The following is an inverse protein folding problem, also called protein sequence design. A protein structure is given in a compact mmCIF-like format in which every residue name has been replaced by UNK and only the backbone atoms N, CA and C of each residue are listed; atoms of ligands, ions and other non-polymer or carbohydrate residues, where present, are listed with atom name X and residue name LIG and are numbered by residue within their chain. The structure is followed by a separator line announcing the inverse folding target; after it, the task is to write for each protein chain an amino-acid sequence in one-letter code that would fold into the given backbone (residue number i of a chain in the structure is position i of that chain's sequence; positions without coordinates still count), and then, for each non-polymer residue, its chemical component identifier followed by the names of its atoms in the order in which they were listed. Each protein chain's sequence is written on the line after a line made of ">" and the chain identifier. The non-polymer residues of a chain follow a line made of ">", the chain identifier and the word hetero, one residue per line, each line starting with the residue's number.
data_IF_285976082381
#
_entry.id   IF_285976082381
#
_cell.length_a   1.000
_cell.length_b   1.000
_cell.length_c   1.000
_cell.angle_alpha   90.00
_cell.angle_beta   90.00
_cell.angle_gamma   90.00
#
_symmetry.space_group_name_H-M   'P 1'
#
loop_
_entity.id
_entity.type
_entity.pdbx_description
1 polymer ?
#
# COMPACT_ATOMS: atom_id res chain seq x y z
N UNK A 1 6.09 -45.51 -0.88
CA UNK A 1 4.94 -45.06 -0.25
C UNK A 1 4.91 -43.69 -0.14
N UNK A 2 3.75 -43.00 -0.94
CA UNK A 2 3.94 -40.95 -0.93
C UNK A 2 4.33 -40.93 0.32
N UNK A 3 4.64 -40.05 0.75
CA UNK A 3 4.91 -39.36 2.00
C UNK A 3 3.57 -38.70 2.64
N UNK A 4 2.69 -39.46 3.46
CA UNK A 4 1.68 -38.70 3.84
C UNK A 4 1.40 -37.61 4.22
N UNK A 5 2.68 -36.71 4.78
CA UNK A 5 2.96 -35.46 5.10
C UNK A 5 3.13 -34.50 3.82
N UNK A 6 3.32 -34.76 2.76
CA UNK A 6 3.53 -34.31 1.61
C UNK A 6 2.21 -33.98 0.90
N UNK A 7 1.38 -34.74 0.83
CA UNK A 7 -0.07 -35.02 0.31
C UNK A 7 -1.26 -34.30 1.14
N UNK A 8 -0.92 -34.53 2.45
CA UNK A 8 -1.29 -33.28 3.25
C UNK A 8 -1.15 -32.04 3.22
N UNK A 9 -0.01 -31.55 3.08
CA UNK A 9 0.15 -30.13 2.91
C UNK A 9 -0.24 -29.33 1.38
N UNK A 10 0.16 -30.99 0.45
CA UNK A 10 -0.97 -30.24 -1.09
C UNK A 10 -2.46 -29.71 -0.88
N UNK A 11 -3.13 -31.06 -0.25
CA UNK A 11 -4.84 -30.61 0.06
C UNK A 11 -4.60 -29.42 1.11
N UNK A 12 -3.61 -29.12 1.67
CA UNK A 12 -4.18 -27.97 2.44
C UNK A 12 -3.92 -26.47 1.65
N UNK A 13 -2.95 -26.59 0.77
CA UNK A 13 -2.80 -25.65 -0.17
C UNK A 13 -3.65 -25.08 -0.72
N UNK A 14 -4.31 -26.35 -1.51
CA UNK A 14 -5.49 -26.08 -2.42
C UNK A 14 -6.82 -26.21 -1.51
N UNK A 15 -7.30 -26.65 -0.30
CA UNK A 15 -8.00 -26.39 1.01
C UNK A 15 -8.18 -24.65 1.33
N UNK A 16 -6.62 -23.95 1.46
CA UNK A 16 -6.80 -22.87 2.06
C UNK A 16 -6.04 -21.94 1.11
N UNK A 17 -6.52 -21.92 -0.26
CA UNK A 17 -6.13 -21.39 -1.64
C UNK A 17 -6.91 -19.63 -1.32
N UNK A 18 -8.04 -19.67 -1.07
CA UNK A 18 -9.05 -18.32 -1.06
C UNK A 18 -8.52 -17.54 -0.09
N UNK A 19 -8.51 -18.31 0.88
CA UNK A 19 -7.84 -17.33 2.39
C UNK A 19 -6.22 -16.70 1.97
N UNK A 20 -5.83 -17.49 1.48
CA UNK A 20 -4.00 -17.19 1.00
C UNK A 20 -3.82 -16.05 0.26
N UNK A 21 -4.70 -15.97 -0.59
CA UNK A 21 -4.88 -14.88 -1.95
C UNK A 21 -5.87 -14.13 -1.44
N UNK A 22 -6.46 -13.98 -0.22
CA UNK A 22 -6.93 -12.62 0.01
C UNK A 22 -6.40 -11.88 1.16
N UNK A 23 -5.11 -12.53 1.93
CA UNK A 23 -4.24 -11.82 2.60
C UNK A 23 -3.97 -10.66 2.10
N UNK A 24 -3.28 -10.07 0.77
CA UNK A 24 -3.08 -8.47 0.68
C UNK A 24 -4.52 -8.22 0.69
N UNK A 25 -5.82 -8.90 0.83
CA UNK A 25 -6.69 -7.56 0.25
C UNK A 25 -7.09 -7.42 1.85
N UNK A 26 -7.15 -8.45 3.11
CA UNK A 26 -7.55 -8.70 4.19
C UNK A 26 -6.35 -7.53 5.75
N UNK A 27 -5.59 -6.69 5.09
CA UNK A 27 -4.81 -6.20 6.50
C UNK A 27 -3.65 -6.90 6.78
N UNK A 28 -3.06 -7.40 6.04
CA UNK A 28 -1.66 -8.10 6.68
C UNK A 28 -0.42 -6.85 6.21
N UNK A 29 -1.06 -5.89 5.65
CA UNK A 29 -0.15 -4.68 5.51
C UNK A 29 -0.68 -3.25 6.22
N UNK A 30 0.28 -2.62 7.07
CA UNK A 30 -0.24 -1.63 7.64
C UNK A 30 -0.55 -0.36 6.19
N UNK A 31 0.43 -0.36 5.26
CA UNK A 31 -0.15 0.14 4.04
C UNK A 31 -1.39 0.38 3.46
N UNK A 32 -1.70 -1.07 3.09
CA UNK A 32 -2.77 -1.17 2.05
C UNK A 32 -4.05 -0.93 2.97
N UNK A 33 -4.36 -0.85 4.11
CA UNK A 33 -5.85 -0.48 5.04
C UNK A 33 -5.95 0.45 4.82
N UNK A 34 -4.65 1.51 4.22
CA UNK A 34 -5.60 3.02 3.94
C UNK A 34 -5.31 3.61 2.74
N UNK A 35 -5.49 2.61 1.67
CA UNK A 35 -6.04 2.01 0.43
C UNK A 35 -6.89 1.86 -0.04
N UNK A 36 -7.12 1.66 -1.44
CA UNK A 36 -8.63 0.97 -1.91
C UNK A 36 -7.92 -0.22 -3.19
N UNK A 37 -8.64 -1.61 -2.54
CA UNK A 37 -8.21 -2.74 -3.43
C UNK A 37 -9.00 -2.90 -4.40
N UNK A 38 -8.43 -3.07 -5.95
CA UNK A 38 -9.10 -3.02 -7.12
C UNK A 38 -8.91 -4.77 -7.19
N UNK A 39 -9.94 -5.56 -6.99
CA UNK A 39 -9.85 -7.57 -7.23
C UNK A 39 -10.22 -7.36 -9.02
N UNK A 40 -9.03 -8.56 -9.08
CA UNK A 40 -9.35 -8.98 -10.50
C UNK A 40 -8.61 -8.12 -11.87
N UNK A 41 -7.98 -7.51 -11.31
CA UNK A 41 -7.06 -6.51 -12.49
C UNK A 41 -5.88 -7.52 -12.32
N UNK A 42 -6.07 -8.20 -13.97
CA UNK A 42 -4.85 -9.36 -14.76
C UNK A 42 -3.93 -8.46 -15.51
N UNK A 43 -4.28 -7.26 -15.70
CA UNK A 43 -3.18 -6.59 -16.74
C UNK A 43 -3.20 -5.18 -16.80
N UNK A 44 -4.61 -4.35 -16.84
CA UNK A 44 -4.39 -2.99 -16.60
C UNK A 44 -6.30 -2.80 -16.74
N UNK A 45 -6.53 -2.14 -15.44
CA UNK A 45 -7.93 -1.45 -15.49
C UNK A 45 -7.66 0.13 -15.71
N UNK A 46 -8.47 0.91 -16.71
CA UNK A 46 -8.90 2.20 -16.44
C UNK A 46 -9.63 2.84 -15.61
N UNK A 47 -9.80 3.01 -14.25
CA UNK A 47 -10.12 3.96 -13.39
C UNK A 47 -10.37 5.39 -14.16
N UNK A 48 -11.85 5.80 -14.23
CA UNK A 48 -11.63 7.57 -14.62
C UNK A 48 -12.28 8.29 -14.01
N UNK A 49 -12.47 9.65 -13.87
CA UNK A 49 -12.10 10.76 -13.07
C UNK A 49 -12.84 11.56 -14.33
N UNK A 50 -14.21 11.65 -13.92
CA UNK A 50 -15.01 12.71 -14.71
C UNK A 50 -14.54 14.37 -14.19
N UNK A 51 -14.46 14.85 -14.81
CA UNK A 51 -13.78 16.57 -14.76
C UNK A 51 -14.95 17.32 -15.53
N UNK A 52 -15.51 17.96 -15.12
CA UNK A 52 -16.49 19.39 -15.60
C UNK A 52 -17.02 20.61 -14.50
N UNK A 53 -17.25 21.18 -15.09
CA UNK A 53 -17.61 22.74 -14.72
C UNK A 53 -19.14 22.92 -14.92
N UNK A 54 -20.09 22.68 -14.39
CA UNK A 54 -21.63 22.43 -14.10
C UNK A 54 -22.38 23.55 -13.62
N UNK A 55 -22.93 24.27 -13.85
CA UNK A 55 -23.34 25.57 -12.85
C UNK A 55 -24.79 25.66 -13.54
N UNK A 56 -25.37 25.47 -12.24
CA UNK A 56 -26.61 25.94 -11.98
C UNK A 56 -27.26 27.70 -12.07
N UNK A 57 -27.88 28.01 -13.57
CA UNK A 57 -28.32 29.32 -13.21
C UNK A 57 -29.74 29.76 -13.00
N UNK A 58 -30.11 30.98 -13.24
CA UNK A 58 -31.22 31.05 -13.45
C UNK A 58 -32.34 30.90 -14.50
N UNK A 59 -33.11 30.33 -14.58
CA UNK A 59 -33.66 29.95 -15.99
C UNK A 59 -34.49 30.69 -16.81
N UNK A 60 -33.54 30.32 -18.11
CA UNK A 60 -34.20 31.06 -18.81
C UNK A 60 -34.22 30.30 -20.32
N UNK A 61 -34.39 28.91 -20.10
CA UNK A 61 -34.53 28.32 -21.35
C UNK A 61 -33.64 27.73 -22.59
N UNK A 62 -32.49 28.50 -21.87
CA UNK A 62 -30.89 28.48 -22.77
C UNK A 62 -30.35 27.11 -22.17
N UNK A 63 -30.05 26.90 -23.77
CA UNK A 63 -28.48 25.83 -23.54
C UNK A 63 -27.48 25.94 -22.58
N UNK A 64 -26.79 25.85 -21.46
CA UNK A 64 -25.64 26.34 -21.12
C UNK A 64 -24.27 26.35 -22.00
N UNK A 65 -23.83 27.66 -22.31
CA UNK A 65 -22.39 27.25 -23.09
C UNK A 65 -21.39 26.01 -22.38
N UNK A 66 -21.17 25.20 -23.34
CA UNK A 66 -21.36 24.23 -22.76
C UNK A 66 -19.61 24.44 -22.43
N UNK A 67 -19.16 23.96 -21.42
CA UNK A 67 -17.83 23.87 -20.66
C UNK A 67 -17.79 22.31 -20.61
N UNK A 68 -16.63 21.70 -21.26
CA UNK A 68 -16.85 19.96 -22.03
C UNK A 68 -16.56 19.15 -20.83
N UNK A 69 -17.08 18.18 -20.63
CA UNK A 69 -17.04 16.96 -19.91
C UNK A 69 -15.66 16.42 -19.99
N UNK A 70 -15.03 16.65 -18.87
CA UNK A 70 -13.34 16.13 -19.37
C UNK A 70 -13.66 14.49 -18.50
N UNK A 71 -12.77 13.41 -19.44
CA UNK A 71 -12.61 12.20 -18.62
C UNK A 71 -11.61 12.39 -18.43
N UNK A 72 -10.63 11.97 -17.56
CA UNK A 72 -9.44 11.63 -17.08
C UNK A 72 -9.29 10.31 -16.99
N UNK A 73 -8.49 9.81 -17.90
CA UNK A 73 -8.45 8.01 -17.27
C UNK A 73 -7.01 7.81 -17.09
N UNK A 74 -6.91 7.38 -15.61
CA UNK A 74 -5.48 6.56 -15.72
C UNK A 74 -5.32 5.23 -15.83
N UNK A 75 -4.51 4.19 -16.50
CA UNK A 75 -4.32 3.05 -16.25
C UNK A 75 -3.50 2.49 -15.18
N UNK A 76 -3.95 1.52 -14.38
CA UNK A 76 -3.55 0.99 -12.88
C UNK A 76 -2.94 -0.26 -13.68
N UNK A 77 -2.01 -0.76 -13.78
CA UNK A 77 -1.21 -1.45 -14.17
C UNK A 77 -1.11 -2.66 -13.40
N UNK A 78 -1.44 -4.04 -13.94
CA UNK A 78 -0.81 -5.10 -13.02
C UNK A 78 0.07 -6.03 -13.70
N UNK A 79 1.11 -6.54 -12.88
CA UNK A 79 2.12 -7.13 -13.24
C UNK A 79 2.18 -8.70 -12.49
N UNK A 80 2.48 -9.61 -12.79
CA UNK A 80 2.41 -11.25 -12.84
C UNK A 80 3.91 -11.03 -11.83
N UNK A 81 3.96 -11.63 -10.76
CA UNK A 81 4.76 -11.74 -9.93
C UNK A 81 4.93 -13.33 -9.34
N UNK A 82 5.92 -13.98 -9.62
CA UNK A 82 5.95 -15.59 -9.17
C UNK A 82 7.32 -15.67 -7.92
N UNK A 83 6.75 -16.68 -7.26
CA UNK A 83 7.77 -17.21 -5.98
C UNK A 83 7.53 -18.14 -6.12
N UNK A 84 8.77 -18.94 -6.47
CA UNK A 84 9.07 -20.95 -6.48
C UNK A 84 10.35 -20.60 -4.90
N UNK A 85 10.02 -21.20 -3.99
CA UNK A 85 11.12 -21.40 -3.33
C UNK A 85 10.70 -23.00 -2.36
N UNK A 86 11.79 -23.96 -2.25
CA UNK A 86 12.11 -24.97 -2.20
C UNK A 86 12.30 -24.95 -0.34
N UNK A 87 11.31 -25.55 0.41
CA UNK A 87 11.76 -25.40 1.44
C UNK A 87 11.80 -26.83 2.56
N UNK A 88 11.99 -27.31 3.54
CA UNK A 88 11.88 -28.82 4.57
C UNK A 88 10.72 -28.30 5.42
N UNK A 89 9.93 -29.38 5.12
CA UNK A 89 8.46 -29.12 6.02
C UNK A 89 8.83 -29.68 7.27
N UNK A 90 9.73 -30.87 7.02
CA UNK A 90 10.00 -31.14 8.54
C UNK A 90 10.84 -30.24 9.76
N UNK A 91 12.00 -29.34 9.37
CA UNK A 91 12.13 -28.41 9.83
C UNK A 91 11.12 -27.11 10.47
N UNK A 92 9.64 -26.87 9.57
CA UNK A 92 8.89 -25.73 9.82
C UNK A 92 8.00 -26.43 10.65
N UNK A 93 8.14 -27.77 10.10
CA UNK A 93 6.86 -28.46 11.34
C UNK A 93 7.27 -28.41 12.79
N UNK A 94 8.61 -28.49 12.91
CA UNK A 94 9.32 -28.34 14.37
C UNK A 94 8.94 -27.27 14.94
N UNK A 95 9.73 -26.46 14.30
CA UNK A 95 9.42 -25.25 14.85
C UNK A 95 7.59 -24.37 15.14
N UNK A 96 7.00 -24.53 13.94
CA UNK A 96 5.27 -24.57 14.69
C UNK A 96 4.74 -25.40 15.42
N UNK A 97 5.51 -26.78 15.64
CA UNK A 97 4.72 -27.50 16.58
C UNK A 97 5.45 -26.40 18.43
N UNK A 98 6.71 -26.66 18.16
CA UNK A 98 6.84 -25.94 19.23
C UNK A 98 6.45 -24.89 19.83
N UNK A 99 5.65 -23.92 18.89
CA UNK A 99 5.05 -22.44 19.07
C UNK A 99 3.84 -23.27 19.61
N UNK A 100 2.97 -23.92 18.97
CA UNK A 100 1.46 -24.40 19.62
C UNK A 100 1.29 -25.51 20.80
N UNK A 101 2.62 -26.39 21.13
CA UNK A 101 2.84 -27.07 22.20
C UNK A 101 3.05 -25.84 23.25
N UNK A 102 3.59 -24.73 23.38
CA UNK A 102 3.79 -24.07 24.31
C UNK A 102 2.12 -23.28 24.62
N UNK A 103 1.45 -23.36 23.90
CA UNK A 103 0.17 -23.07 24.16
C UNK A 103 -0.95 -23.79 24.83
N UNK A 104 -0.33 -25.41 25.03
CA UNK A 104 -1.13 -26.49 25.36
C UNK A 104 -2.65 -26.91 25.02
N UNK A 105 -2.84 -26.47 23.80
CA UNK A 105 -3.34 -27.21 22.68
C UNK A 105 -2.86 -28.97 21.84
N UNK A 106 -4.54 -29.40 21.55
CA UNK A 106 -4.00 -30.46 20.90
C UNK A 106 -3.70 -30.06 19.35
N UNK A 107 -2.71 -30.63 19.09
CA UNK A 107 -2.93 -30.19 17.69
C UNK A 107 -2.54 -31.26 16.50
N UNK A 108 -3.75 -30.72 15.46
CA UNK A 108 -4.07 -31.52 13.99
C UNK A 108 -3.00 -30.96 13.43
N UNK A 109 -2.88 -31.94 12.36
CA UNK A 109 -1.57 -32.15 11.25
C UNK A 109 -1.97 -31.17 10.54
N UNK A 110 -3.49 -30.59 10.09
CA UNK A 110 -4.40 -29.77 9.11
C UNK A 110 -4.03 -27.94 9.70
N UNK A 111 -3.56 -27.86 11.08
CA UNK A 111 -3.63 -26.70 11.77
C UNK A 111 -2.33 -26.29 11.60
N UNK A 112 -1.10 -27.45 11.59
CA UNK A 112 0.29 -26.68 11.35
C UNK A 112 0.60 -26.97 9.87
N UNK A 113 -0.25 -27.46 8.87
CA UNK A 113 0.29 -27.05 7.57
C UNK A 113 -0.16 -26.01 6.91
N UNK A 114 -1.26 -25.53 7.47
CA UNK A 114 -1.93 -24.02 7.47
C UNK A 114 -1.04 -22.65 8.18
N UNK A 115 -0.82 -23.15 9.08
CA UNK A 115 0.31 -22.10 9.40
C UNK A 115 1.22 -21.97 8.65
N UNK A 116 2.02 -23.06 8.51
CA UNK A 116 3.31 -23.10 7.58
C UNK A 116 3.02 -22.33 6.35
N UNK A 117 1.92 -22.54 5.70
CA UNK A 117 1.33 -21.85 4.44
C UNK A 117 1.10 -19.96 4.73
N UNK A 118 0.37 -19.97 5.98
CA UNK A 118 0.17 -18.39 6.20
C UNK A 118 1.78 -17.70 6.68
N UNK A 119 2.85 -18.75 7.32
CA UNK A 119 3.70 -17.58 7.17
C UNK A 119 4.68 -17.90 6.15
N UNK A 120 4.47 -18.26 5.24
CA UNK A 120 5.44 -18.33 3.88
C UNK A 120 4.69 -16.89 3.12
N UNK A 121 3.36 -17.04 3.18
CA UNK A 121 2.43 -15.60 2.89
C UNK A 121 2.18 -14.84 3.22
N UNK A 122 2.90 -14.84 4.46
CA UNK A 122 3.37 -13.01 5.64
C UNK A 122 4.06 -12.92 4.75
N UNK A 123 5.72 -13.21 5.10
CA UNK A 123 6.41 -13.10 4.42
C UNK A 123 6.14 -12.45 3.11
N UNK A 124 5.93 -13.01 2.07
CA UNK A 124 6.01 -12.45 0.93
C UNK A 124 5.12 -11.15 0.65
N UNK A 125 4.24 -11.05 1.46
CA UNK A 125 2.96 -10.27 1.69
C UNK A 125 4.50 -8.66 2.37
N UNK A 126 4.71 -8.82 3.78
CA UNK A 126 5.66 -8.25 4.22
C UNK A 126 7.15 -7.44 2.99
N UNK A 127 7.12 -8.11 2.10
CA UNK A 127 8.09 -7.75 1.40
C UNK A 127 7.50 -7.14 0.37
N UNK A 128 6.45 -7.21 0.10
CA UNK A 128 5.59 -6.63 -1.19
C UNK A 128 4.77 -4.81 -0.74
N UNK A 129 4.64 -4.90 0.68
CA UNK A 129 4.53 -3.97 1.72
C UNK A 129 5.43 -3.00 1.95
N UNK A 130 6.55 -3.45 1.94
CA UNK A 130 8.16 -2.58 1.78
C UNK A 130 8.21 -1.84 0.88
N UNK A 131 7.88 -2.82 -0.51
CA UNK A 131 8.20 -1.96 -1.78
C UNK A 131 6.81 -1.09 -2.34
N UNK A 132 6.17 -1.27 -1.35
CA UNK A 132 4.63 -0.44 -1.94
C UNK A 132 4.79 1.30 -2.76
N UNK A 133 6.10 1.63 -1.88
CA UNK A 133 6.54 3.02 -2.45
C UNK A 133 7.81 3.09 -3.26
N UNK A 134 8.68 2.75 -2.88
CA UNK A 134 9.96 2.63 -3.82
C UNK A 134 10.28 1.73 -4.62
N UNK A 135 9.40 0.55 -4.90
CA UNK A 135 9.66 -0.30 -6.15
C UNK A 135 9.77 0.55 -7.42
N UNK A 136 10.75 -0.65 -8.56
CA UNK A 136 11.15 0.48 -9.56
C UNK A 136 10.88 -0.88 -10.45
N UNK A 137 9.98 -1.13 -11.91
CA UNK A 137 9.80 -1.99 -12.22
C UNK A 137 11.06 -2.37 -12.85
N UNK A 138 11.46 -3.67 -13.19
CA UNK A 138 12.66 -4.02 -14.01
C UNK A 138 11.69 -5.68 -14.62
N UNK A 139 11.79 -5.52 -15.79
CA UNK A 139 11.29 -7.24 -16.28
C UNK A 139 12.17 -8.38 -16.07
N UNK A 140 13.42 -7.93 -15.74
CA UNK A 140 14.82 -9.00 -15.92
C UNK A 140 15.07 -8.86 -14.29
N UNK A 141 14.19 -8.34 -12.70
CA UNK A 141 14.53 -8.52 -11.93
C UNK A 141 13.80 -9.42 -11.01
N UNK A 142 14.81 -10.06 -10.29
CA UNK A 142 14.74 -10.96 -9.17
C UNK A 142 14.16 -10.40 -7.87
N UNK A 143 13.51 -9.52 -7.68
CA UNK A 143 13.45 -9.47 -6.15
C UNK A 143 11.64 -8.38 -6.50
N UNK A 144 11.32 -8.45 -4.83
CA UNK A 144 9.68 -8.03 -5.20
C UNK A 144 9.52 -6.24 -5.44
N UNK A 145 10.70 -5.93 -5.46
CA UNK A 145 10.88 -4.20 -5.23
C UNK A 145 11.02 -4.12 -6.43
N UNK A 146 10.84 -5.14 -7.64
CA UNK A 146 11.17 -4.78 -9.09
C UNK A 146 9.74 -5.39 -9.68
N UNK A 147 9.16 -5.64 -9.13
CA UNK A 147 7.56 -6.20 -9.71
C UNK A 147 7.00 -5.42 -10.40
N UNK A 148 6.55 -3.89 -9.53
CA UNK A 148 6.15 -2.98 -10.01
C UNK A 148 6.73 -1.84 -9.84
N UNK A 149 6.30 -0.50 -10.40
CA UNK A 149 6.19 0.94 -10.41
C UNK A 149 5.49 1.37 -9.03
N UNK A 150 6.19 1.88 -7.77
CA UNK A 150 5.70 1.86 -6.45
C UNK A 150 5.22 3.53 -6.96
N UNK A 151 4.56 4.02 -5.56
CA UNK A 151 4.22 5.54 -5.83
C UNK A 151 5.11 6.71 -5.59
N UNK A 152 6.33 6.53 -4.44
CA UNK A 152 7.43 7.59 -5.20
C UNK A 152 7.67 7.59 -6.81
N UNK A 153 8.33 6.19 -7.39
CA UNK A 153 8.48 5.73 -8.52
C UNK A 153 7.59 6.69 -9.93
N UNK A 154 6.02 6.79 -9.28
CA UNK A 154 5.19 7.16 -10.28
C UNK A 154 5.26 8.73 -9.89
N UNK A 155 5.15 9.23 -9.05
CA UNK A 155 5.15 10.34 -8.32
C UNK A 155 6.37 11.28 -9.19
N UNK A 156 7.84 10.62 -8.54
CA UNK A 156 8.86 10.69 -9.66
C UNK A 156 8.79 11.12 -11.22
N UNK A 157 8.19 10.38 -11.82
CA UNK A 157 8.01 9.90 -12.95
C UNK A 157 6.65 11.20 -13.62
N UNK A 158 5.70 11.24 -12.82
CA UNK A 158 4.80 12.67 -13.29
C UNK A 158 5.06 13.91 -12.79
N UNK A 159 6.26 14.07 -12.06
CA UNK A 159 7.11 15.08 -11.76
C UNK A 159 7.64 15.33 -12.95
N UNK A 160 8.37 14.51 -13.76
CA UNK A 160 9.17 14.51 -14.59
C UNK A 160 8.30 15.10 -16.00
N UNK A 161 7.40 14.42 -15.86
CA UNK A 161 6.52 14.82 -17.51
C UNK A 161 5.45 16.00 -17.13
N UNK A 162 5.90 16.59 -15.86
CA UNK A 162 5.23 18.04 -15.65
C UNK A 162 3.56 17.71 -15.25
N UNK A 163 2.91 16.67 -15.20
CA UNK A 163 1.68 16.44 -13.96
C UNK A 163 1.79 16.50 -13.23
N UNK A 164 2.51 16.56 -12.09
CA UNK A 164 2.63 17.11 -10.84
C UNK A 164 3.92 18.20 -10.85
N UNK A 165 3.32 19.07 -10.45
CA UNK A 165 4.02 20.79 -10.60
C UNK A 165 3.51 21.56 -9.15
N UNK A 166 4.19 22.83 -8.85
CA UNK A 166 3.81 23.77 -8.53
C UNK A 166 2.55 24.60 -9.07
N UNK A 167 3.14 24.41 -10.56
CA UNK A 167 2.24 25.65 -11.35
C UNK A 167 0.27 25.21 -11.14
N UNK A 168 0.54 23.57 -11.26
CA UNK A 168 -0.93 22.74 -11.19
C UNK A 168 -1.40 22.53 -9.58
N UNK A 169 -1.12 23.25 -8.56
CA UNK A 169 -1.33 23.24 -7.24
C UNK A 169 -1.03 21.88 -6.76
N UNK A 170 -0.60 20.85 -7.50
CA UNK A 170 -0.52 19.44 -6.55
C UNK A 170 0.75 19.17 -6.26
N UNK A 171 1.82 20.13 -6.03
CA UNK A 171 3.31 19.69 -5.70
C UNK A 171 3.63 21.14 -4.84
N UNK A 172 4.73 20.73 -3.91
CA UNK A 172 4.87 21.74 -3.00
C UNK A 172 6.28 21.20 -2.56
N UNK A 173 7.41 21.92 -2.29
CA UNK A 173 8.99 21.70 -2.28
C UNK A 173 8.66 21.98 -0.23
N UNK A 174 9.62 21.35 0.50
CA UNK A 174 9.07 21.31 2.04
C UNK A 174 10.90 21.14 2.59
N UNK A 175 11.04 21.90 3.66
CA UNK A 175 12.68 22.30 4.00
C UNK A 175 12.52 20.70 4.53
N UNK A 176 14.06 20.31 5.42
CA UNK A 176 14.12 19.20 6.28
C UNK A 176 13.25 19.33 7.28
N UNK A 177 12.78 18.00 7.95
CA UNK A 177 11.81 18.19 8.72
C UNK A 177 12.57 17.44 10.19
N UNK A 178 12.64 18.18 11.57
CA UNK A 178 13.40 17.90 12.52
C UNK A 178 12.56 17.87 13.52
N UNK A 179 13.00 17.03 14.86
CA UNK A 179 11.87 17.26 16.39
C UNK A 179 11.90 18.30 16.82
N UNK A 180 11.99 20.08 16.28
CA UNK A 180 11.46 21.24 15.90
C UNK A 180 11.03 21.96 15.08
N UNK A 181 10.31 21.41 14.11
CA UNK A 181 9.72 22.01 13.22
C UNK A 181 8.77 20.97 12.98
N UNK A 182 8.33 20.16 12.82
CA UNK A 182 7.91 19.11 11.98
C UNK A 182 6.44 19.29 12.29
N UNK A 183 5.86 20.13 13.06
CA UNK A 183 4.65 20.29 13.36
C UNK A 183 4.66 21.09 12.48
N UNK A 184 5.02 22.54 12.24
CA UNK A 184 4.97 23.76 11.74
C UNK A 184 5.33 23.34 10.28
N UNK A 185 5.63 22.40 9.29
CA UNK A 185 5.98 22.11 8.23
C UNK A 185 4.55 20.99 7.79
N UNK A 186 4.43 20.36 8.63
CA UNK A 186 3.18 19.67 8.22
C UNK A 186 1.38 20.12 8.66
N UNK A 187 1.79 20.77 8.63
CA UNK A 187 0.76 21.92 9.01
C UNK A 187 0.64 22.62 7.51
N UNK A 188 2.24 23.31 7.12
CA UNK A 188 1.95 24.52 6.00
C UNK A 188 1.77 23.23 4.84
N UNK A 189 2.08 22.14 4.90
CA UNK A 189 1.66 20.91 3.66
C UNK A 189 0.31 20.66 4.05
N UNK A 190 -0.40 20.40 4.87
CA UNK A 190 -2.81 20.52 4.65
C UNK A 190 -2.56 22.10 4.52
N UNK A 191 -2.23 23.48 4.50
CA UNK A 191 -2.60 24.06 4.38
C UNK A 191 -2.58 24.80 3.06
N UNK A 192 -1.31 24.09 2.41
CA UNK A 192 -0.99 24.35 0.80
C UNK A 192 -2.49 23.51 -0.13
N UNK A 193 -2.75 22.67 0.46
CA UNK A 193 -3.62 21.73 -0.45
C UNK A 193 -5.00 22.79 -0.88
N UNK A 194 -5.32 22.66 -2.17
CA UNK A 194 -6.72 22.91 -2.47
C UNK A 194 -7.92 22.96 -1.15
N UNK A 195 -8.67 23.57 -1.22
CA UNK A 195 -10.19 23.80 -0.56
C UNK A 195 -10.94 22.28 -0.81
N UNK A 196 -10.54 22.10 -1.92
CA UNK A 196 -11.63 20.67 -1.84
C UNK A 196 -11.08 19.36 -1.65
N UNK A 197 -10.01 19.44 -1.47
CA UNK A 197 -9.05 18.33 -1.19
C UNK A 197 -9.34 18.42 0.32
N UNK A 198 -8.97 19.46 1.04
CA UNK A 198 -9.32 19.97 2.71
C UNK A 198 -11.07 19.48 3.50
N UNK A 199 -11.94 19.27 2.15
CA UNK A 199 -13.37 19.15 2.95
C UNK A 199 -13.60 17.54 2.67
N UNK A 200 -12.53 17.03 2.17
CA UNK A 200 -12.60 15.44 2.55
C UNK A 200 -11.90 14.72 3.72
N UNK A 201 -12.05 13.52 3.72
CA UNK A 201 -11.06 13.14 4.99
C UNK A 201 -10.10 12.67 4.50
N UNK A 202 -8.65 13.34 5.04
CA UNK A 202 -7.64 13.42 3.55
C UNK A 202 -6.41 12.22 4.76
N UNK A 203 -5.82 11.57 3.89
CA UNK A 203 -4.41 11.02 4.77
C UNK A 203 -3.50 11.44 4.39
N UNK A 204 -2.21 11.98 5.15
CA UNK A 204 -0.63 12.25 5.03
C UNK A 204 -0.24 10.77 5.00
N UNK A 205 0.45 10.61 4.20
CA UNK A 205 1.24 9.55 4.10
C UNK A 205 2.88 10.11 4.47
N UNK A 206 3.57 9.48 5.94
CA UNK A 206 4.70 10.03 5.98
C UNK A 206 5.50 8.51 6.34
N UNK A 207 7.06 8.92 6.31
CA UNK A 207 7.84 8.12 6.82
C UNK A 207 7.29 7.98 8.70
N UNK A 208 7.91 6.78 9.14
CA UNK A 208 7.82 6.42 10.45
C UNK A 208 8.58 8.01 10.97
N UNK A 209 9.87 7.64 10.55
CA UNK A 209 10.65 8.55 11.42
C UNK A 209 10.84 10.11 11.44
N UNK A 210 9.90 10.76 10.30
CA UNK A 210 9.01 12.27 10.47
C UNK A 210 7.94 11.65 11.34
N UNK A 211 7.17 10.65 11.67
CA UNK A 211 5.89 11.34 12.56
C UNK A 211 6.71 10.94 14.21
N UNK A 212 7.54 10.23 14.27
CA UNK A 212 8.18 10.00 15.38
C UNK A 212 8.89 11.67 15.76
N UNK A 213 9.03 12.32 15.05
CA UNK A 213 9.89 14.09 14.97
C UNK A 213 8.85 14.62 14.78
N UNK A 214 7.34 14.45 14.49
CA UNK A 214 6.42 15.21 14.76
C UNK A 214 5.91 15.04 16.44
N UNK A 215 5.69 13.75 17.04
CA UNK A 215 5.16 13.96 18.10
C UNK A 215 6.05 14.58 19.25
N UNK A 216 7.51 14.48 19.17
CA UNK A 216 8.42 15.10 20.14
C UNK A 216 8.10 16.43 19.59
N UNK A 217 8.59 17.13 18.64
CA UNK A 217 8.08 19.07 18.27
C UNK A 217 6.44 18.93 19.23
N UNK A 218 5.65 18.19 18.59
CA UNK A 218 4.84 18.73 19.40
C UNK A 218 4.45 18.62 20.75
N UNK A 219 5.50 17.62 21.52
CA UNK A 219 5.41 17.71 22.90
C UNK A 219 6.07 18.42 23.55
N UNK A 220 6.89 19.07 22.64
CA UNK A 220 8.23 20.53 23.14
C UNK A 220 7.25 21.54 23.05
N UNK A 221 6.07 21.89 21.86
CA UNK A 221 5.53 22.92 22.14
C UNK A 221 3.74 22.67 22.82
N UNK A 222 3.51 21.78 23.02
CA UNK A 222 2.17 21.95 23.80
C UNK A 222 2.23 21.14 24.86
N UNK A 223 3.43 20.55 25.26
CA UNK A 223 3.22 19.63 26.68
C UNK A 223 2.39 18.36 26.48
N UNK A 224 1.76 18.20 25.65
CA UNK A 224 1.23 16.78 25.75
C UNK A 224 1.62 16.06 24.70
N UNK A 225 0.83 14.80 24.19
CA UNK A 225 0.80 13.76 23.46
C UNK A 225 -0.44 13.97 22.06
N UNK A 226 0.23 14.25 21.28
CA UNK A 226 -0.63 14.70 19.56
C UNK A 226 -1.71 13.79 19.26
N UNK A 227 -1.92 12.86 20.58
CA UNK A 227 -3.15 11.53 20.15
C UNK A 227 -4.07 11.15 21.49
N UNK A 228 -4.88 11.42 20.83
CA UNK A 228 -6.29 10.83 22.50
C UNK A 228 -5.90 9.48 22.14
N UNK A 229 -5.69 8.84 23.24
CA UNK A 229 -5.47 6.94 23.50
C UNK A 229 -6.83 6.74 23.43
N UNK A 230 -8.11 7.42 23.11
CA UNK A 230 -9.74 6.78 22.82
C UNK A 230 -9.66 6.50 21.17
N UNK A 231 -8.55 6.67 20.51
CA UNK A 231 -8.92 7.18 19.15
C UNK A 231 -7.88 6.41 18.24
N UNK A 232 -6.74 6.05 18.80
CA UNK A 232 -5.44 5.40 17.84
C UNK A 232 -5.23 6.40 16.57
N UNK A 233 -5.57 7.65 17.00
CA UNK A 233 -5.37 8.61 15.70
C UNK A 233 -4.87 9.38 15.98
N UNK A 234 -3.79 9.81 15.42
CA UNK A 234 -3.28 11.40 15.44
C UNK A 234 -3.72 12.05 13.54
N UNK A 235 -4.10 13.53 14.09
CA UNK A 235 -4.43 14.19 13.37
C UNK A 235 -3.53 15.28 13.12
N UNK A 236 -3.31 16.26 12.06
CA UNK A 236 -2.50 16.85 11.91
C UNK A 236 -3.42 18.48 12.52
N UNK A 237 -2.64 18.63 13.99
CA UNK A 237 -2.62 19.97 14.28
C UNK A 237 -3.54 21.11 13.08
N UNK A 238 -4.79 22.01 13.78
CA UNK A 238 -5.26 22.59 13.07
C UNK A 238 -6.41 22.55 11.85
N UNK A 239 -6.46 20.45 11.85
CA UNK A 239 -6.69 20.21 10.47
C UNK A 239 -7.95 19.93 10.95
N UNK A 240 -9.22 20.24 11.77
CA UNK A 240 -10.35 19.75 12.28
C UNK A 240 -10.40 18.49 12.76
N UNK A 241 -9.41 17.36 12.92
CA UNK A 241 -9.19 16.15 12.70
C UNK A 241 -9.94 15.47 11.12
N UNK A 242 -9.58 16.54 10.21
CA UNK A 242 -10.04 15.84 8.52
C UNK A 242 -8.34 15.17 7.95
N UNK A 243 -7.67 15.36 8.18
CA UNK A 243 -5.92 14.78 7.66
C UNK A 243 -5.69 13.99 8.96
N UNK A 244 -5.54 13.26 8.59
CA UNK A 244 -4.96 11.69 9.52
C UNK A 244 -3.48 11.45 9.04
N UNK A 245 -2.44 12.02 10.22
CA UNK A 245 -1.48 11.50 9.74
C UNK A 245 -1.33 9.62 9.78
N UNK A 246 -0.63 9.23 8.76
CA UNK A 246 -0.43 7.91 8.26
C UNK A 246 0.98 7.56 8.40
N UNK A 247 1.70 7.12 9.50
CA UNK A 247 3.28 6.91 9.41
C UNK A 247 3.30 5.28 8.73
N UNK A 248 4.30 5.17 7.79
CA UNK A 248 4.60 3.83 7.33
C UNK A 248 5.94 3.41 7.43
N UNK A 249 6.32 2.37 7.54
CA UNK A 249 7.28 1.65 7.53
C UNK A 249 8.45 1.15 6.36
N UNK A 250 7.23 1.01 5.72
CA UNK A 250 7.28 1.36 4.26
C UNK A 250 8.01 2.33 2.99
N UNK A 251 7.69 3.74 3.95
CA UNK A 251 8.17 4.82 3.30
C UNK A 251 9.51 5.23 4.02
N UNK A 252 10.15 3.77 4.56
CA UNK A 252 11.95 4.48 4.83
C UNK A 252 12.52 5.17 3.72
N UNK A 253 12.97 6.34 3.80
CA UNK A 253 13.80 6.65 2.88
C UNK A 253 13.06 7.68 1.64
N UNK A 254 11.81 7.32 1.85
CA UNK A 254 11.18 8.04 1.27
C UNK A 254 11.29 9.55 1.54
N UNK A 255 11.28 10.70 0.21
CA UNK A 255 11.36 12.16 0.25
C UNK A 255 10.20 13.00 -0.43
N UNK A 256 8.86 11.97 -0.52
CA UNK A 256 7.77 12.30 -0.92
C UNK A 256 6.67 11.88 0.62
N UNK A 257 5.83 13.05 0.50
CA UNK A 257 4.60 12.87 1.43
C UNK A 257 3.45 13.23 0.19
N UNK A 258 2.40 11.74 0.74
CA UNK A 258 1.19 12.05 -0.12
C UNK A 258 0.23 12.42 0.65
N UNK A 259 -0.49 13.69 0.33
CA UNK A 259 -1.77 13.91 0.61
C UNK A 259 -3.07 13.75 -0.13
N UNK A 260 -3.88 12.70 0.44
CA UNK A 260 -4.62 12.63 -0.63
C UNK A 260 -5.96 11.87 0.01
N UNK A 261 -6.95 11.05 -0.46
CA UNK A 261 -7.83 10.19 0.15
C UNK A 261 -7.33 8.81 -0.32
N UNK A 262 -8.04 8.08 0.52
CA UNK A 262 -8.17 6.78 0.82
C UNK A 262 -8.33 6.01 -0.74
N UNK A 263 -9.92 6.90 -1.31
CA UNK A 263 -10.19 6.59 -2.52
C UNK A 263 -9.08 6.71 -3.79
N UNK A 264 -8.34 7.27 -3.73
CA UNK A 264 -7.25 8.19 -4.70
C UNK A 264 -5.94 7.19 -4.71
N UNK A 265 -5.99 6.20 -3.53
CA UNK A 265 -5.07 5.52 -3.88
C UNK A 265 -4.95 3.81 -4.39
N UNK A 266 -5.10 3.57 -5.19
CA UNK A 266 -5.32 1.88 -5.69
C UNK A 266 -4.06 0.98 -5.74
N UNK A 267 -4.77 0.05 -5.20
CA UNK A 267 -3.49 -1.37 -5.72
C UNK A 267 -4.71 -2.20 -6.33
N UNK A 268 -4.11 -2.73 -7.44
CA UNK A 268 -4.31 -3.70 -7.88
C UNK A 268 -4.41 -5.19 -7.54
N UNK A 269 -5.27 -6.30 -7.41
CA UNK A 269 -4.78 -7.25 -7.10
C UNK A 269 -5.15 -8.60 -7.92
N UNK A 270 -5.37 -9.53 -8.67
CA UNK A 270 -5.49 -10.82 -9.18
C UNK A 270 -5.16 -11.82 -9.33
N UNK A 271 -6.05 -12.61 -9.44
CA UNK A 271 -5.45 -14.19 -9.70
C UNK A 271 -4.99 -14.36 -11.11
N UNK A 272 -3.89 -14.41 -11.28
CA UNK A 272 -3.60 -16.05 -12.57
C UNK A 272 -4.80 -16.83 -12.38
N UNK A 273 -4.69 -18.09 -13.79
CA UNK A 273 -5.35 -18.97 -13.70
C UNK A 273 -5.69 -19.28 -12.12
N UNK A 274 -6.75 -19.58 -11.68
CA UNK A 274 -7.49 -19.71 -10.22
C UNK A 274 -6.47 -21.12 -9.46
N UNK A 275 -6.08 -21.92 -10.45
CA UNK A 275 -6.08 -23.10 -10.28
C UNK A 275 -4.41 -23.75 -9.64
N UNK A 276 -3.52 -22.06 -10.02
CA UNK A 276 -1.96 -21.93 -10.44
C UNK A 276 -1.47 -21.17 -9.23
N UNK A 277 -2.28 -20.81 -9.10
CA UNK A 277 -1.54 -19.69 -8.10
C UNK A 277 -1.09 -19.14 -6.99
N UNK A 278 -1.49 -20.60 -6.01
CA UNK A 278 -0.80 -20.84 -5.03
C UNK A 278 -0.46 -22.68 -4.74
N UNK A 279 0.20 -23.16 -4.80
CA UNK A 279 0.55 -24.69 -5.07
C UNK A 279 1.77 -25.15 -4.00
N UNK A 280 1.99 -26.51 -3.72
CA UNK A 280 3.05 -27.06 -3.22
C UNK A 280 3.20 -28.27 -4.11
N UNK A 281 4.31 -28.63 -4.47
CA UNK A 281 4.65 -29.81 -5.62
C UNK A 281 5.94 -30.55 -4.70
N UNK A 282 5.87 -31.59 -4.99
CA UNK A 282 7.31 -32.40 -4.65
C UNK A 282 8.59 -32.17 -5.46
N UNK A 283 9.65 -31.62 -5.01
CA UNK A 283 10.68 -31.55 -5.85
C UNK A 283 11.55 -32.67 -5.97
N UNK A 284 12.91 -32.87 -7.21
CA UNK A 284 13.30 -33.93 -7.49
C UNK A 284 14.51 -34.35 -5.95
N UNK A 285 14.29 -33.32 -5.11
CA UNK A 285 15.28 -33.75 -3.89
C UNK A 285 13.98 -34.21 -2.97
N UNK A 286 13.88 -35.44 -2.21
CA UNK A 286 12.57 -35.96 -1.48
C UNK A 286 12.27 -35.54 -0.11
N UNK A 287 13.28 -35.02 0.14
CA UNK A 287 13.36 -34.12 1.58
C UNK A 287 12.85 -32.27 1.46
N UNK A 288 12.25 -31.73 0.31
CA UNK A 288 12.05 -30.72 -0.01
C UNK A 288 10.23 -30.94 -0.58
N UNK A 289 10.02 -29.92 -0.18
CA UNK A 289 8.70 -29.25 -1.18
C UNK A 289 9.12 -27.95 -1.71
N UNK A 290 8.25 -28.02 -2.68
CA UNK A 290 8.40 -26.22 -3.52
C UNK A 290 6.82 -25.94 -3.22
N UNK A 291 7.09 -24.66 -2.96
CA UNK A 291 5.89 -23.71 -2.94
C UNK A 291 5.92 -23.07 -4.04
N UNK A 292 4.94 -22.57 -4.53
CA UNK A 292 4.76 -21.99 -5.95
C UNK A 292 3.38 -21.63 -5.70
N UNK A 293 4.12 -19.70 -5.86
CA UNK A 293 3.03 -18.77 -6.00
C UNK A 293 3.18 -17.93 -6.64
N UNK A 294 1.96 -17.55 -7.28
CA UNK A 294 2.06 -16.21 -8.70
C UNK A 294 0.49 -15.37 -8.28
N UNK A 295 0.45 -14.16 -8.52
CA UNK A 295 -0.25 -13.22 -8.01
C UNK A 295 0.26 -11.44 -8.95
N UNK A 296 -0.83 -11.32 -9.49
CA UNK A 296 -0.81 -10.17 -9.88
C UNK A 296 -0.62 -8.92 -9.35
N UNK A 297 0.06 -8.04 -9.56
CA UNK A 297 0.05 -6.51 -8.28
C UNK A 297 0.60 -5.32 -8.84
N UNK A 298 -0.22 -4.64 -8.97
CA UNK A 298 0.48 -2.74 -8.86
C UNK A 298 0.01 -1.60 -8.16
N UNK A 299 -0.09 -0.95 -8.42
CA UNK A 299 -0.53 0.32 -7.89
C UNK A 299 -0.14 1.70 -8.46
N UNK A 300 -1.37 2.32 -8.57
CA UNK A 300 -1.34 3.47 -8.96
C UNK A 300 -2.58 4.72 -8.51
N UNK A 301 -2.26 5.94 -8.50
CA UNK A 301 -3.46 6.99 -8.18
C UNK A 301 -4.81 6.87 -9.30
N UNK A 302 -5.77 7.23 -8.49
CA UNK A 302 -6.82 7.38 -9.52
C UNK A 302 -6.86 8.57 -10.42
N UNK A 303 -6.42 9.95 -9.63
CA UNK A 303 -5.98 11.05 -10.19
C UNK A 303 -5.36 11.45 -9.19
N UNK A 304 -4.41 12.69 -10.18
CA UNK A 304 -3.36 13.42 -9.64
C UNK A 304 -3.37 14.97 -9.68
N UNK A 305 -4.52 15.53 -9.74
CA UNK A 305 -4.82 17.16 -9.87
C UNK A 305 -5.02 17.25 -8.74
N UNK A 306 -4.97 18.51 -8.11
CA UNK A 306 -5.09 19.25 -6.81
C UNK A 306 -6.17 18.78 -6.01
N UNK A 307 -7.53 18.71 -6.61
CA UNK A 307 -8.35 18.23 -6.03
C UNK A 307 -8.29 16.94 -5.67
N UNK A 308 -7.79 16.19 -5.36
CA UNK A 308 -7.31 14.91 -4.75
C UNK A 308 -5.83 14.63 -4.68
N UNK A 309 -4.89 15.28 -4.95
CA UNK A 309 -3.59 15.10 -4.37
C UNK A 309 -2.47 16.15 -4.48
N UNK A 310 -2.00 16.35 -3.25
CA UNK A 310 -0.71 16.94 -2.89
C UNK A 310 0.15 16.27 -2.48
N UNK A 311 1.38 16.35 -3.60
CA UNK A 311 2.87 15.77 -2.81
C UNK A 311 3.57 16.97 -2.27
N UNK A 312 4.37 17.12 -1.40
CA UNK A 312 5.31 17.39 -0.45
C UNK A 312 6.28 16.89 -0.66
N UNK A 313 7.61 17.50 -1.11
CA UNK A 313 9.05 16.73 -1.39
C UNK A 313 10.43 17.75 -0.77
N UNK A 314 10.46 16.48 0.31
CA UNK A 314 11.96 16.52 1.43
C UNK A 314 12.85 17.25 0.52
N UNK A 315 13.56 17.95 0.52
CA UNK A 315 14.74 18.54 -0.38
C UNK A 315 15.73 18.27 0.38
N UNK A 316 16.53 17.79 1.20
CA UNK A 316 17.22 16.89 2.18
C UNK A 316 16.93 16.02 2.54
N UNK A 317 18.17 14.88 2.52
CA UNK A 317 17.66 13.57 2.68
C UNK A 317 17.36 13.44 4.30
N UNK A 318 16.41 12.65 4.54
CA UNK A 318 16.14 12.43 6.26
C UNK A 318 16.93 11.02 6.51
N UNK A 319 17.94 12.39 7.70
CA UNK A 319 18.58 11.52 8.11
C UNK A 319 18.60 9.81 8.55
N UNK A 320 20.16 9.27 8.17
CA UNK A 320 19.40 7.70 8.02
C UNK A 320 19.54 7.10 9.69
#
# INVERSE_FOLDING_TARGET
>A
MPNTITEKLIGSAEKYRKPLLQLPAIGVTEALVHMTGRPGVTHKETPSWMTGDFELRPYNGEKNAGKNIGLNARTLETFLGSCVEEFDPNILRSTIYGQLYAKGGKIEDEQINKGILMKIMKTLMKKLNNSLFTAVRNENGTKTSELFNGFDTITQKEITDGNISTAKGNYIEIEEITSQNAVDILKSVYRAASDELKNEETKLFIPRVVYDAYCDDYQLTVGAAPYNKAFDKTFIEGSQNMCELVPLVSKKGSKFFQLTTKSNMLYGYGNGVEKETIRVRECDNPFLLQFVAALFFGVDYEYIGEERLLIAEQKAPLGE
#
